data_IF_595219999014
#
_entry.id   IF_595219999014
#
_cell.length_a   1.000
_cell.length_b   1.000
_cell.length_c   1.000
_cell.angle_alpha   90.00
_cell.angle_beta   90.00
_cell.angle_gamma   90.00
#
_symmetry.space_group_name_H-M   'P 1'
#
loop_
_entity.id
_entity.type
_entity.pdbx_description
1 polymer ?
#
# COMPACT_ATOMS: atom_id res chain seq x y z
N UNK A 1 54.85 28.34 -9.34
CA UNK A 1 54.03 29.38 -9.97
C UNK A 1 53.34 28.47 -11.35
N UNK A 2 51.60 29.00 -11.08
CA UNK A 2 50.70 29.30 -10.37
C UNK A 2 49.46 28.36 -10.45
N UNK A 3 48.62 27.79 -9.65
CA UNK A 3 47.26 27.43 -10.50
C UNK A 3 46.25 28.35 -10.81
N UNK A 4 45.49 28.20 -11.38
CA UNK A 4 44.19 28.06 -11.24
C UNK A 4 43.25 26.96 -12.23
N UNK A 5 41.90 26.70 -11.83
CA UNK A 5 40.98 27.45 -10.57
C UNK A 5 39.81 26.07 -10.44
N UNK A 6 39.35 26.21 -9.78
CA UNK A 6 38.12 25.35 -9.42
C UNK A 6 37.34 26.26 -9.79
N UNK A 7 36.26 25.45 -10.82
CA UNK A 7 35.23 25.71 -11.22
C UNK A 7 34.25 25.06 -10.41
N UNK A 8 33.44 25.82 -9.50
CA UNK A 8 32.43 25.47 -8.94
C UNK A 8 31.08 24.82 -9.21
N UNK A 9 31.21 24.01 -9.35
CA UNK A 9 29.97 23.05 -10.03
C UNK A 9 28.76 23.24 -8.79
N UNK A 10 27.87 24.06 -8.89
CA UNK A 10 26.21 24.88 -8.27
C UNK A 10 25.82 23.80 -8.91
N UNK A 11 25.65 22.51 -7.66
CA UNK A 11 24.36 21.97 -7.76
C UNK A 11 23.01 22.65 -7.53
N UNK A 12 22.27 22.22 -8.19
CA UNK A 12 21.04 22.70 -8.27
C UNK A 12 20.25 21.95 -6.97
N UNK A 13 19.88 23.20 -5.72
CA UNK A 13 19.11 21.75 -4.46
C UNK A 13 17.97 21.20 -5.21
N UNK A 14 18.20 20.54 -5.19
CA UNK A 14 17.34 18.94 -5.73
C UNK A 14 16.75 19.29 -4.45
N UNK A 15 14.92 20.09 -4.88
CA UNK A 15 14.00 19.74 -4.34
C UNK A 15 13.40 18.21 -3.73
N UNK A 16 13.82 18.13 -2.45
CA UNK A 16 13.05 16.61 -2.22
C UNK A 16 11.66 16.76 -2.35
N UNK A 17 11.26 15.98 -3.45
CA UNK A 17 10.17 15.78 -3.50
C UNK A 17 8.96 15.55 -2.16
N UNK A 18 8.25 16.20 -1.87
CA UNK A 18 8.10 16.13 -0.44
C UNK A 18 6.85 14.76 -0.76
N UNK A 19 6.62 14.07 0.44
CA UNK A 19 6.34 12.57 0.44
C UNK A 19 4.91 12.99 0.89
N UNK A 20 4.26 14.15 0.16
CA UNK A 20 2.64 14.11 0.95
C UNK A 20 2.16 13.46 -0.20
N UNK A 21 1.73 11.67 0.14
CA UNK A 21 0.61 11.46 -0.54
C UNK A 21 -0.59 11.83 -0.31
N UNK A 22 -1.02 12.05 -1.90
CA UNK A 22 -2.31 13.14 -1.82
C UNK A 22 -3.79 13.07 -0.96
N UNK A 23 -3.86 13.43 -0.09
CA UNK A 23 -4.73 13.27 0.59
C UNK A 23 -6.54 13.20 -0.18
N UNK A 24 -6.46 13.88 -1.25
CA UNK A 24 -7.62 13.82 -2.03
C UNK A 24 -7.56 12.75 -2.85
N UNK A 25 -6.46 12.26 -3.53
CA UNK A 25 -6.50 10.87 -4.44
C UNK A 25 -6.74 9.65 -3.19
N UNK A 26 -6.40 9.89 -2.35
CA UNK A 26 -6.77 8.58 -1.03
C UNK A 26 -8.24 8.73 -0.79
N UNK A 27 -8.54 9.70 -0.90
CA UNK A 27 -10.47 10.22 -0.48
C UNK A 27 -11.25 9.43 -1.69
N UNK A 28 -10.68 9.46 -2.75
CA UNK A 28 -11.08 9.40 -3.99
C UNK A 28 -11.11 7.69 -4.22
N UNK A 29 -10.21 7.09 -3.76
CA UNK A 29 -9.86 5.77 -3.79
C UNK A 29 -11.00 4.90 -3.24
N UNK A 30 -11.12 5.82 -1.54
CA UNK A 30 -12.09 5.19 -0.76
C UNK A 30 -13.44 5.18 -1.47
N UNK A 31 -13.82 6.16 -2.13
CA UNK A 31 -15.01 6.67 -2.58
C UNK A 31 -15.89 5.65 -3.36
N UNK A 32 -14.23 5.03 -4.61
CA UNK A 32 -14.54 4.53 -5.76
C UNK A 32 -14.98 2.43 -4.92
N UNK A 33 -14.15 2.29 -3.96
CA UNK A 33 -14.50 0.86 -3.19
C UNK A 33 -15.51 0.99 -2.31
N UNK A 34 -16.14 2.60 -2.07
CA UNK A 34 -17.62 2.32 -1.40
C UNK A 34 -19.00 1.99 -2.60
N UNK A 35 -18.43 2.68 -3.54
CA UNK A 35 -19.10 2.50 -4.71
C UNK A 35 -19.08 1.10 -5.15
N UNK A 36 -18.14 0.63 -5.42
CA UNK A 36 -17.93 -0.78 -6.30
C UNK A 36 -18.71 -1.96 -4.88
N UNK A 37 -18.86 -1.73 -3.88
CA UNK A 37 -19.04 -2.83 -2.80
C UNK A 37 -20.35 -2.47 -2.60
N UNK A 38 -21.17 -1.34 -3.08
CA UNK A 38 -22.78 -1.13 -3.01
C UNK A 38 -23.45 -2.03 -4.34
N UNK A 39 -22.17 -1.81 -5.78
CA UNK A 39 -22.75 -2.05 -6.54
C UNK A 39 -22.97 -3.48 -6.92
N UNK A 40 -22.00 -4.16 -6.04
CA UNK A 40 -22.07 -5.83 -5.83
C UNK A 40 -22.77 -6.41 -4.25
N UNK A 41 -23.86 -5.20 -3.94
CA UNK A 41 -24.88 -5.22 -2.87
C UNK A 41 -24.05 -5.87 -1.83
N UNK A 42 -22.69 -5.40 -1.44
CA UNK A 42 -22.02 -5.77 -0.32
C UNK A 42 -21.96 -4.19 0.67
N UNK A 43 -21.95 -4.88 2.39
CA UNK A 43 -22.28 -4.03 3.27
C UNK A 43 -20.52 -2.44 3.12
N UNK A 44 -20.64 -1.54 3.40
CA UNK A 44 -19.94 -0.45 3.15
C UNK A 44 -19.07 -0.91 4.59
N UNK A 45 -17.50 -0.29 4.22
CA UNK A 45 -16.23 -0.24 5.18
C UNK A 45 -16.38 0.21 6.19
N UNK A 46 -16.32 -0.69 7.10
CA UNK A 46 -16.97 0.10 8.60
C UNK A 46 -15.27 0.36 9.04
N UNK A 47 -15.90 1.67 9.81
CA UNK A 47 -13.97 2.15 9.85
C UNK A 47 -13.88 1.81 11.63
N UNK A 48 -12.99 1.28 11.71
CA UNK A 48 -12.00 0.80 13.15
C UNK A 48 -10.68 1.12 13.66
N UNK A 49 -10.80 2.04 12.84
CA UNK A 49 -8.89 3.21 12.87
C UNK A 49 -9.04 3.63 14.44
N UNK A 50 -9.78 3.77 15.42
CA UNK A 50 -10.02 4.00 16.13
C UNK A 50 -9.15 3.09 17.40
N UNK A 51 -9.34 1.80 17.19
CA UNK A 51 -9.36 0.81 17.58
C UNK A 51 -8.25 -0.16 16.95
N UNK A 52 -6.81 0.22 17.35
CA UNK A 52 -5.60 -0.54 16.54
C UNK A 52 -5.54 -1.99 16.69
N UNK A 53 -5.40 -2.67 15.70
CA UNK A 53 -5.53 -4.17 15.29
C UNK A 53 -4.19 -4.17 16.22
N UNK A 54 -3.78 -5.26 17.54
CA UNK A 54 -3.25 -5.79 18.11
C UNK A 54 -2.65 -7.05 17.89
N UNK A 55 -1.47 -8.21 18.17
CA UNK A 55 -1.82 -9.41 18.64
C UNK A 55 -0.86 -9.74 17.04
N UNK A 56 -0.44 -9.09 16.35
CA UNK A 56 0.02 -10.10 15.04
C UNK A 56 1.84 -10.38 15.45
N UNK A 57 1.57 -11.65 15.09
CA UNK A 57 3.18 -12.49 15.05
C UNK A 57 3.87 -11.83 13.71
N UNK A 58 5.16 -12.73 14.42
CA UNK A 58 6.08 -12.67 12.65
C UNK A 58 5.65 -13.76 11.40
N UNK A 59 4.91 -14.97 11.64
CA UNK A 59 4.56 -15.67 10.82
C UNK A 59 3.05 -15.09 10.81
N UNK A 60 2.30 -14.37 11.07
CA UNK A 60 0.89 -13.71 10.28
C UNK A 60 0.86 -13.22 9.00
N UNK A 61 0.64 -14.09 8.12
CA UNK A 61 0.00 -13.97 6.63
C UNK A 61 0.09 -12.36 6.21
N UNK A 62 -0.05 -11.16 5.59
CA UNK A 62 -0.67 -10.47 5.26
C UNK A 62 -0.39 -10.35 3.74
N UNK A 63 -1.17 -9.98 3.18
CA UNK A 63 -0.95 -10.00 1.08
C UNK A 63 -1.43 -8.51 1.47
N UNK A 64 -0.58 -7.48 0.83
CA UNK A 64 -1.31 -6.29 0.77
C UNK A 64 -1.57 -6.09 -0.72
N UNK A 65 -3.06 -6.00 -1.17
CA UNK A 65 -2.98 -5.34 -2.67
C UNK A 65 -2.68 -3.30 -2.83
N UNK A 66 -1.67 -3.28 -3.49
CA UNK A 66 -1.23 -2.19 -3.97
C UNK A 66 -1.82 -1.43 -5.48
N UNK A 67 -3.02 -0.90 -5.79
CA UNK A 67 -3.89 -1.01 -6.57
C UNK A 67 -5.58 -0.43 -6.52
N UNK A 68 -5.92 -0.36 -7.80
CA UNK A 68 -6.84 0.08 -8.11
C UNK A 68 -8.14 -0.79 -7.14
N UNK A 69 -8.99 -0.45 -6.41
CA UNK A 69 -10.15 -1.10 -5.53
C UNK A 69 -10.88 -1.49 -6.29
N UNK A 70 -11.06 -1.08 -7.55
CA UNK A 70 -11.79 -1.80 -8.38
C UNK A 70 -11.60 -2.85 -8.83
N UNK A 71 -10.71 -3.03 -9.55
CA UNK A 71 -10.01 -4.10 -10.56
C UNK A 71 -9.79 -5.02 -9.33
N UNK A 72 -9.43 -4.90 -8.21
CA UNK A 72 -8.56 -6.10 -7.10
C UNK A 72 -9.74 -6.64 -6.59
N UNK A 73 -11.31 -5.60 -6.38
CA UNK A 73 -12.42 -6.41 -5.48
C UNK A 73 -12.99 -7.73 -5.55
N UNK A 74 -12.35 -8.51 -6.71
CA UNK A 74 -12.99 -10.14 -6.71
C UNK A 74 -11.74 -10.76 -5.73
N UNK A 75 -10.29 -10.65 -6.03
CA UNK A 75 -8.97 -10.80 -5.20
C UNK A 75 -9.50 -10.57 -3.71
N UNK A 76 -9.73 -9.41 -3.60
CA UNK A 76 -9.87 -8.58 -2.55
C UNK A 76 -10.56 -10.06 -1.45
N UNK A 77 -12.33 -9.64 -2.48
CA UNK A 77 -13.05 -10.87 -1.87
C UNK A 77 -13.29 -12.47 -1.51
N UNK A 78 -12.42 -12.99 -2.49
CA UNK A 78 -12.09 -14.30 -2.17
C UNK A 78 -11.07 -14.19 -1.62
N UNK A 79 -10.13 -13.44 -2.01
CA UNK A 79 -9.01 -13.55 -0.73
C UNK A 79 -9.78 -14.07 1.17
N UNK A 80 -10.25 -12.20 1.42
CA UNK A 80 -10.61 -12.35 2.51
C UNK A 80 -11.67 -13.75 3.08
N UNK A 81 -12.33 -14.37 1.87
CA UNK A 81 -13.25 -14.91 2.67
C UNK A 81 -12.34 -16.66 3.17
N UNK A 82 -11.18 -16.87 2.18
CA UNK A 82 -10.00 -18.25 2.29
C UNK A 82 -9.19 -17.49 3.61
N UNK A 83 -8.96 -16.24 3.89
CA UNK A 83 -7.72 -15.80 4.90
C UNK A 83 -8.45 -14.42 5.28
N UNK A 84 -9.41 -14.51 6.43
CA UNK A 84 -9.99 -13.36 7.36
C UNK A 84 -9.06 -12.47 7.64
N UNK A 85 -9.32 -11.21 7.24
CA UNK A 85 -8.35 -10.01 7.97
C UNK A 85 -7.12 -9.92 7.06
N UNK A 86 -6.41 -11.15 6.44
CA UNK A 86 -5.55 -11.01 6.28
C UNK A 86 -4.92 -9.92 4.48
N UNK A 87 -6.37 -10.30 3.77
CA UNK A 87 -6.21 -9.62 2.52
C UNK A 87 -6.12 -7.96 3.17
N UNK A 88 -5.72 -7.10 2.52
CA UNK A 88 -5.56 -5.49 2.99
C UNK A 88 -5.24 -5.35 1.92
N UNK A 89 -6.27 -4.47 1.67
CA UNK A 89 -6.08 -3.27 0.35
C UNK A 89 -5.26 -1.60 0.93
N UNK A 90 -4.27 -0.98 0.50
CA UNK A 90 -3.24 0.03 0.66
C UNK A 90 -3.60 1.05 -0.16
N UNK A 91 -4.84 2.20 0.39
CA UNK A 91 -4.93 3.34 -0.62
C UNK A 91 -3.98 4.68 -0.47
N UNK A 92 -2.57 4.58 0.03
CA UNK A 92 -1.98 5.52 0.35
C UNK A 92 -0.78 5.51 0.74
N UNK A 93 0.03 6.21 -0.28
CA UNK A 93 1.72 5.53 0.64
C UNK A 93 2.19 5.60 1.71
N UNK A 94 1.40 6.63 2.29
CA UNK A 94 1.17 7.45 3.98
C UNK A 94 0.94 6.49 4.82
N UNK A 95 0.29 4.96 4.65
CA UNK A 95 -0.16 4.07 5.30
C UNK A 95 0.92 2.79 5.43
N UNK A 96 2.00 3.26 4.34
CA UNK A 96 3.51 2.08 4.38
C UNK A 96 4.28 2.47 4.57
N UNK A 97 5.52 2.03 5.51
CA UNK A 97 6.86 2.62 5.13
C UNK A 97 7.92 1.60 4.91
N UNK A 98 8.87 1.90 4.04
CA UNK A 98 9.73 0.97 3.56
C UNK A 98 10.94 0.73 4.78
N UNK A 99 11.28 -0.75 4.88
CA UNK A 99 11.96 -0.83 5.81
C UNK A 99 13.31 -1.87 5.43
N UNK A 100 14.67 -1.93 5.63
CA UNK A 100 15.37 -3.18 4.60
C UNK A 100 15.05 -4.53 4.93
N UNK A 101 15.31 -5.20 3.85
CA UNK A 101 14.59 -6.55 4.25
C UNK A 101 15.45 -7.28 4.87
N UNK A 102 15.62 -8.23 6.19
CA UNK A 102 15.93 -8.74 6.82
C UNK A 102 16.25 -10.19 6.24
N UNK A 103 15.91 -10.42 5.11
CA UNK A 103 16.26 -11.92 4.35
C UNK A 103 16.81 -11.83 2.82
N UNK A 104 16.74 -10.40 2.16
CA UNK A 104 16.95 -10.23 1.26
C UNK A 104 18.02 -8.76 0.96
N UNK A 105 19.73 -9.27 1.18
CA UNK A 105 20.08 -7.92 0.89
C UNK A 105 19.77 -6.85 -0.26
N UNK A 106 19.67 -5.58 -0.27
CA UNK A 106 19.49 -4.52 -1.06
C UNK A 106 17.98 -4.66 -1.71
N UNK A 107 17.04 -5.29 -0.94
CA UNK A 107 15.87 -5.80 -1.28
C UNK A 107 15.05 -4.82 0.28
N UNK A 108 13.88 -4.12 -0.29
CA UNK A 108 13.09 -3.46 1.38
C UNK A 108 12.19 -4.84 1.30
N UNK A 109 11.36 -4.39 2.64
CA UNK A 109 9.96 -4.75 3.10
C UNK A 109 9.38 -3.91 3.16
N UNK A 110 7.64 -4.20 3.30
CA UNK A 110 6.97 -2.56 3.55
C UNK A 110 6.43 -3.42 4.73
N UNK A 111 5.89 -2.35 5.77
CA UNK A 111 5.08 -2.60 6.61
C UNK A 111 3.90 -1.45 6.78
N UNK A 112 2.87 -2.36 7.09
CA UNK A 112 1.73 -1.40 6.63
C UNK A 112 1.33 -1.05 8.33
N UNK A 113 0.60 0.17 8.67
CA UNK A 113 0.32 1.07 10.16
C UNK A 113 -1.23 1.10 9.60
N UNK A 114 -2.12 1.34 8.42
CA UNK A 114 -3.59 1.44 8.40
C UNK A 114 -3.96 0.42 6.70
N UNK A 115 -4.84 0.22 6.61
CA UNK A 115 -5.19 -0.43 5.88
C UNK A 115 -6.99 -1.16 5.63
N UNK A 116 -7.74 -1.20 4.61
CA UNK A 116 -8.83 -2.21 4.33
C UNK A 116 -8.89 -3.47 4.25
N UNK A 117 -8.79 -4.33 5.56
CA UNK A 117 -8.80 -5.73 5.28
C UNK A 117 -10.27 -6.07 5.25
N UNK A 118 -10.36 -7.35 4.53
CA UNK A 118 -11.60 -7.89 3.80
C UNK A 118 -11.58 -9.29 4.58
N UNK A 119 -12.75 -9.59 5.05
CA UNK A 119 -13.60 -11.00 5.85
C UNK A 119 -14.68 -11.39 4.89
N UNK A 120 -15.01 -13.11 5.26
CA UNK A 120 -16.01 -13.53 4.84
C UNK A 120 -17.33 -12.57 4.64
N UNK A 121 -18.37 -13.17 3.67
CA UNK A 121 -19.48 -12.25 3.00
C UNK A 121 -19.00 -10.74 3.33
N UNK A 122 -17.91 -10.78 2.27
CA UNK A 122 -18.00 -9.08 1.70
C UNK A 122 -17.51 -8.39 2.71
N UNK A 123 -17.33 -8.64 4.28
CA UNK A 123 -17.43 -7.66 4.65
C UNK A 123 -15.51 -6.72 4.75
N UNK A 124 -15.73 -5.72 5.08
CA UNK A 124 -14.76 -4.44 4.90
C UNK A 124 -14.51 -3.79 6.36
N UNK A 125 -13.10 -3.36 6.84
CA UNK A 125 -12.56 -2.82 7.67
C UNK A 125 -11.95 -1.62 7.60
N UNK A 126 -11.22 -0.76 7.57
CA UNK A 126 -10.63 0.14 7.93
C UNK A 126 -9.75 0.12 9.11
N UNK A 127 -8.62 -0.54 9.02
CA UNK A 127 -7.96 -0.51 10.64
C UNK A 127 -6.67 0.28 10.15
N UNK A 128 -6.20 0.40 11.88
CA UNK A 128 -4.75 0.79 12.13
C UNK A 128 -3.73 -0.43 12.81
N UNK A 129 -2.92 -0.65 12.13
CA UNK A 129 -2.00 -1.68 13.24
C UNK A 129 -0.72 -1.59 13.73
N UNK A 130 -1.08 -1.83 14.89
CA UNK A 130 -0.33 -1.93 16.32
C UNK A 130 0.59 -3.33 16.31
N UNK A 131 1.70 -3.45 16.35
CA UNK A 131 2.61 -2.81 15.84
C UNK A 131 2.88 -3.10 13.84
N UNK A 132 3.25 -2.01 13.15
CA UNK A 132 3.02 -2.09 11.65
C UNK A 132 3.31 -3.72 11.55
N UNK A 133 2.29 -3.64 10.45
CA UNK A 133 2.21 -5.62 9.65
C UNK A 133 3.23 -5.47 8.37
N UNK A 134 4.20 -6.77 8.40
CA UNK A 134 4.91 -6.84 7.21
C UNK A 134 3.70 -8.05 6.47
N UNK A 135 4.05 -7.18 5.16
CA UNK A 135 3.11 -7.69 4.27
C UNK A 135 3.74 -8.57 3.06
N UNK A 136 3.46 -8.64 2.03
CA UNK A 136 3.90 -9.53 0.79
C UNK A 136 2.65 -9.30 0.20
N UNK A 137 3.17 -8.39 -0.92
CA UNK A 137 2.57 -7.61 -2.27
C UNK A 137 1.87 -8.27 -3.04
N UNK A 138 0.79 -7.88 -3.64
CA UNK A 138 0.26 -7.56 -5.06
C UNK A 138 0.50 -6.51 -5.26
N UNK A 139 1.21 -6.38 -6.65
CA UNK A 139 1.08 -4.73 -7.50
C UNK A 139 1.22 -5.60 -8.90
N UNK A 140 -0.20 -4.39 -9.46
CA UNK A 140 -0.29 -4.75 -10.85
C UNK A 140 -1.62 -3.67 -11.50
N UNK A 141 -1.97 -3.75 -12.29
CA UNK A 141 -2.60 -3.10 -13.06
C UNK A 141 -3.61 -4.06 -13.62
N UNK A 142 -4.88 -4.35 -13.29
CA UNK A 142 -5.77 -5.75 -13.87
C UNK A 142 -6.27 -4.72 -15.00
N UNK A 143 -6.58 -3.44 -15.08
CA UNK A 143 -7.03 -3.33 -16.42
C UNK A 143 -5.82 -1.89 -16.83
N UNK A 144 -5.92 -1.65 -18.06
CA UNK A 144 -5.19 -1.00 -19.32
C UNK A 144 -5.27 0.66 -18.90
N UNK A 145 -3.99 1.16 -18.29
CA UNK A 145 -4.14 2.72 -18.14
C UNK A 145 -5.17 2.82 -16.77
N UNK A 146 -4.66 3.01 -15.54
CA UNK A 146 -5.22 3.89 -13.79
C UNK A 146 -3.78 4.77 -14.08
N UNK A 147 -4.31 6.23 -14.19
CA UNK A 147 -2.90 7.64 -13.93
C UNK A 147 -2.67 7.91 -12.93
N UNK A 148 -3.47 6.70 -11.62
CA UNK A 148 -3.14 6.93 -9.92
C UNK A 148 -2.20 6.46 -9.74
N UNK A 149 -1.96 5.39 -10.81
CA UNK A 149 -0.25 4.67 -10.55
C UNK A 149 1.00 4.81 -9.98
N UNK A 150 1.88 6.10 -10.02
CA UNK A 150 2.73 6.65 -10.16
C UNK A 150 3.35 6.02 -8.65
N UNK A 151 2.58 5.98 -7.34
CA UNK A 151 3.31 5.79 -6.10
C UNK A 151 3.32 4.42 -6.02
N UNK A 152 2.79 3.62 -6.77
CA UNK A 152 2.70 2.06 -6.92
C UNK A 152 3.98 1.65 -7.15
N UNK A 153 4.53 1.80 -8.39
CA UNK A 153 5.40 1.56 -8.60
C UNK A 153 6.86 2.25 -7.59
N UNK A 154 6.56 3.62 -7.14
CA UNK A 154 8.08 3.52 -6.12
C UNK A 154 8.04 2.55 -4.96
N UNK A 155 7.06 2.36 -4.34
CA UNK A 155 6.34 1.91 -3.44
C UNK A 155 6.95 0.39 -3.71
N UNK A 156 6.81 -0.06 -4.63
CA UNK A 156 6.58 -1.32 -5.29
C UNK A 156 8.04 -2.04 -5.61
N UNK A 157 8.88 -0.80 -5.34
CA UNK A 157 10.58 -1.22 -6.60
C UNK A 157 11.18 -1.90 -5.48
N UNK A 158 11.62 -2.62 -5.77
CA UNK A 158 13.28 -3.44 -4.71
C UNK A 158 12.42 -4.05 -3.55
N UNK A 159 11.25 -4.54 -3.68
CA UNK A 159 10.52 -5.25 -2.93
C UNK A 159 10.70 -6.61 -2.55
N UNK A 160 11.63 -7.09 -1.44
CA UNK A 160 11.31 -8.91 -1.34
C UNK A 160 10.21 -9.65 -1.61
N UNK A 161 9.61 -9.57 -1.96
CA UNK A 161 8.08 -10.31 -1.95
C UNK A 161 7.04 -9.82 -2.67
N UNK A 162 7.35 -9.30 -4.06
CA UNK A 162 6.44 -8.63 -4.92
C UNK A 162 5.65 -10.29 -5.61
N UNK A 163 4.70 -10.10 -5.54
CA UNK A 163 4.06 -11.44 -6.58
C UNK A 163 3.00 -10.20 -7.58
N UNK A 164 3.77 -10.33 -8.20
CA UNK A 164 3.26 -9.46 -9.48
C UNK A 164 4.57 -9.39 -10.52
N UNK A 165 3.93 -10.04 -11.82
CA UNK A 165 4.71 -9.63 -13.15
C UNK A 165 4.40 -8.02 -13.70
#
# INVERSE_FOLDING_TARGET
ALCPGWLEDEAPDGEVPGDSGDPECTTHAYERLQSALSQEGLPPTLDCSAEPRTGFGPLDMTVCILGSPTAFLPVLLEGGTRCPGAMVLCLSPTWASRVPSQTSPGAWSLLLSRGISFKAGGHSALETFVPHRRANYVTGTLAPRDPEGGWVGELARDLDCPTGG
#
